data_IF_971671517812
#
_entry.id   IF_971671517812
#
_cell.length_a   1.000
_cell.length_b   1.000
_cell.length_c   1.000
_cell.angle_alpha   90.00
_cell.angle_beta   90.00
_cell.angle_gamma   90.00
#
_symmetry.space_group_name_H-M   'P 1'
#
loop_
_entity.id
_entity.type
_entity.pdbx_description
1 polymer ?
#
# COMPACT_ATOMS: atom_id res chain seq x y z
N UNK A 1 2.38 20.34 54.08
CA UNK A 1 2.29 18.44 54.34
C UNK A 1 0.81 18.61 53.98
N UNK A 2 0.45 17.55 53.64
CA UNK A 2 1.55 16.52 52.07
C UNK A 2 0.90 16.68 50.65
N UNK A 3 2.04 15.79 50.06
CA UNK A 3 2.11 15.90 48.59
C UNK A 3 2.11 14.18 48.07
N UNK A 4 0.82 13.76 47.85
CA UNK A 4 0.78 12.28 47.03
C UNK A 4 0.36 12.63 45.35
N UNK A 5 0.17 12.18 44.43
CA UNK A 5 1.55 11.14 43.97
C UNK A 5 1.36 11.26 42.59
N UNK A 6 2.31 11.66 41.84
CA UNK A 6 2.88 11.58 39.98
C UNK A 6 3.24 10.50 40.12
N UNK A 7 2.27 9.50 39.94
CA UNK A 7 2.79 8.16 39.12
C UNK A 7 2.35 8.36 37.73
N UNK A 8 3.94 8.44 36.89
CA UNK A 8 4.38 7.63 35.75
C UNK A 8 2.95 7.51 34.87
N UNK A 9 2.44 8.40 33.61
CA UNK A 9 1.96 8.27 32.02
C UNK A 9 3.13 7.85 31.39
N UNK A 10 4.05 7.20 31.30
CA UNK A 10 4.57 7.12 30.35
C UNK A 10 3.37 6.38 28.91
N UNK A 11 3.24 7.45 28.16
CA UNK A 11 2.54 7.25 26.81
C UNK A 11 3.49 7.48 25.89
N UNK A 12 3.48 5.48 25.62
CA UNK A 12 4.32 5.34 24.21
C UNK A 12 3.07 5.46 23.05
N UNK A 13 3.56 6.75 22.82
CA UNK A 13 2.30 7.22 21.43
C UNK A 13 3.18 6.64 20.37
N UNK A 14 2.63 5.43 19.48
CA UNK A 14 3.15 5.08 18.25
C UNK A 14 3.15 6.48 17.26
N UNK A 15 4.45 6.64 17.16
CA UNK A 15 4.13 7.03 15.46
C UNK A 15 4.60 6.56 14.53
N UNK A 16 4.06 7.13 13.32
CA UNK A 16 4.05 5.98 11.72
C UNK A 16 5.62 5.61 11.80
N UNK A 17 6.55 6.48 12.32
CA UNK A 17 7.90 5.53 12.35
C UNK A 17 8.30 4.47 13.12
N UNK A 18 7.49 4.00 14.34
CA UNK A 18 8.12 2.84 14.88
C UNK A 18 7.41 1.52 14.40
N UNK A 19 6.71 1.43 13.17
CA UNK A 19 6.96 0.86 12.33
C UNK A 19 7.74 0.92 10.94
N UNK A 20 9.16 1.37 10.99
CA UNK A 20 9.72 1.67 10.01
C UNK A 20 10.22 -0.09 9.50
N UNK A 21 10.34 -0.59 8.84
CA UNK A 21 11.01 -1.72 8.64
C UNK A 21 12.46 -1.23 8.11
N UNK A 22 13.80 -2.20 8.50
CA UNK A 22 14.64 -1.78 8.22
C UNK A 22 15.29 -1.10 6.42
N UNK A 23 15.99 -0.43 6.15
CA UNK A 23 16.06 0.47 4.70
C UNK A 23 16.10 -1.15 3.54
N UNK A 24 16.72 -2.08 3.87
CA UNK A 24 16.17 -3.35 3.33
C UNK A 24 14.85 -4.22 2.80
N UNK A 25 14.47 -3.72 3.78
CA UNK A 25 12.75 -4.46 3.75
C UNK A 25 11.98 -3.60 3.27
N UNK A 26 12.00 -3.04 1.61
CA UNK A 26 10.89 -3.00 1.06
C UNK A 26 9.71 -4.25 0.68
N UNK A 27 9.12 -4.39 1.64
CA UNK A 27 7.73 -4.96 0.83
C UNK A 27 6.34 -4.89 1.78
N UNK A 28 5.65 -4.09 1.28
CA UNK A 28 4.12 -4.31 0.74
C UNK A 28 3.09 -4.42 2.40
N UNK A 29 3.15 -3.69 3.56
CA UNK A 29 1.85 -3.89 4.66
C UNK A 29 0.58 -3.65 3.55
N UNK A 30 0.16 -4.54 2.82
CA UNK A 30 -0.97 -4.39 2.43
C UNK A 30 -2.10 -4.54 3.64
N UNK A 31 -2.69 -3.43 4.08
CA UNK A 31 -3.91 -3.51 5.08
C UNK A 31 -4.77 -3.86 4.37
N UNK A 32 -5.82 -4.14 4.43
CA UNK A 32 -6.99 -4.28 4.09
C UNK A 32 -8.10 -3.82 5.04
N UNK A 33 -8.09 -2.68 5.95
CA UNK A 33 -8.74 -2.18 7.09
C UNK A 33 -10.15 -1.61 6.47
N UNK A 34 -11.11 -2.34 7.12
CA UNK A 34 -12.18 -2.07 6.97
C UNK A 34 -12.31 -0.32 7.91
N UNK A 35 -12.98 0.59 6.48
CA UNK A 35 -12.80 2.02 6.95
C UNK A 35 -14.51 2.46 6.44
N UNK A 36 -14.56 3.46 8.01
CA UNK A 36 -15.68 4.67 8.15
C UNK A 36 -17.20 3.99 7.71
N UNK A 37 -18.17 4.06 8.99
CA UNK A 37 -19.74 4.12 8.73
C UNK A 37 -20.17 5.29 8.09
N UNK A 38 -21.15 4.77 7.45
CA UNK A 38 -22.05 6.11 6.55
C UNK A 38 -22.80 6.89 7.46
N UNK A 39 -22.08 7.51 8.75
CA UNK A 39 -22.32 8.70 9.21
C UNK A 39 -21.52 9.87 8.73
N UNK A 40 -22.18 10.68 8.08
CA UNK A 40 -21.23 12.16 8.06
C UNK A 40 -20.58 12.51 6.63
N UNK A 41 -21.89 12.42 5.45
CA UNK A 41 -21.42 13.07 4.29
C UNK A 41 -20.42 14.55 4.38
N UNK A 42 -20.01 14.75 5.52
CA UNK A 42 -18.93 16.24 6.25
C UNK A 42 -17.54 15.19 6.27
N UNK A 43 -17.00 14.08 6.23
CA UNK A 43 -15.59 13.69 6.58
C UNK A 43 -15.00 13.65 6.00
N UNK A 44 -15.16 13.41 4.24
CA UNK A 44 -13.65 13.36 2.98
C UNK A 44 -12.95 14.41 2.79
N UNK A 45 -13.54 15.64 3.65
CA UNK A 45 -12.65 17.02 3.16
C UNK A 45 -11.48 17.39 3.88
N UNK A 46 -10.68 16.61 4.96
CA UNK A 46 -9.42 16.96 5.15
C UNK A 46 -9.16 15.44 6.41
N UNK A 47 -8.10 14.73 5.56
CA UNK A 47 -7.17 13.92 5.93
C UNK A 47 -6.03 15.03 6.51
N UNK A 48 -6.13 15.35 7.96
CA UNK A 48 -4.63 16.33 8.58
C UNK A 48 -3.78 15.51 8.72
N UNK A 49 -2.73 15.96 7.94
CA UNK A 49 -1.33 16.15 8.56
C UNK A 49 -0.65 17.29 9.40
N UNK A 50 -1.27 16.95 11.02
CA UNK A 50 -0.89 17.74 11.97
C UNK A 50 -1.86 16.88 12.85
N UNK A 51 -1.15 16.44 14.02
CA UNK A 51 -1.61 17.22 15.77
C UNK A 51 -1.50 15.30 16.17
N UNK A 52 -0.57 15.26 17.36
CA UNK A 52 -0.46 13.95 18.36
C UNK A 52 -1.45 14.11 19.00
N UNK A 53 -2.66 14.27 18.49
CA UNK A 53 -3.86 14.01 19.83
C UNK A 53 -4.95 13.74 19.39
N UNK A 54 -4.86 13.26 18.23
CA UNK A 54 -6.46 11.78 17.77
C UNK A 54 -5.68 11.13 17.33
N UNK A 55 -5.49 10.03 17.89
CA UNK A 55 -5.14 8.37 17.72
C UNK A 55 -6.48 8.31 16.71
N UNK A 56 -6.22 7.93 15.22
CA UNK A 56 -6.60 7.48 13.70
C UNK A 56 -7.27 6.48 14.25
N UNK A 57 -8.29 5.97 14.81
CA UNK A 57 -8.86 4.48 14.84
C UNK A 57 -9.24 3.77 13.05
N UNK A 58 -8.19 3.77 12.73
CA UNK A 58 -7.77 3.49 11.48
C UNK A 58 -8.95 1.97 10.98
N UNK A 59 -9.37 1.14 11.80
CA UNK A 59 -9.45 -0.02 12.01
C UNK A 59 -10.82 0.37 12.56
N UNK A 60 -12.08 0.01 11.12
CA UNK A 60 -13.26 0.14 12.20
C UNK A 60 -13.85 -0.87 12.75
N UNK A 61 -15.15 -0.97 13.58
CA UNK A 61 -15.46 -2.05 14.66
C UNK A 61 -15.46 -3.36 14.00
N UNK A 62 -15.69 -4.72 13.82
CA UNK A 62 -15.39 -5.59 12.87
C UNK A 62 -14.43 -5.74 11.64
N UNK A 63 -13.63 -4.96 11.89
CA UNK A 63 -12.46 -4.57 10.20
C UNK A 63 -11.74 -5.49 10.79
N UNK A 64 -10.85 -6.37 10.29
CA UNK A 64 -9.79 -6.96 9.69
C UNK A 64 -8.35 -6.23 9.24
N UNK A 65 -7.25 -6.79 9.52
CA UNK A 65 -6.06 -6.26 9.19
C UNK A 65 -5.48 -7.32 8.31
N UNK A 66 -4.26 -7.32 7.39
CA UNK A 66 -3.78 -8.56 6.48
C UNK A 66 -2.60 -7.92 6.60
N UNK A 67 -1.62 -8.74 7.07
CA UNK A 67 0.05 -7.82 6.77
C UNK A 67 0.45 -9.20 5.84
N UNK A 68 0.98 -8.70 4.88
CA UNK A 68 1.89 -9.57 3.56
C UNK A 68 3.17 -9.56 3.58
N UNK A 69 3.58 -10.79 4.49
CA UNK A 69 5.32 -10.60 5.17
C UNK A 69 5.77 -11.82 4.86
N UNK A 70 7.50 -12.05 4.46
CA UNK A 70 8.16 -12.54 4.47
C UNK A 70 7.94 -13.59 6.06
N UNK A 71 8.77 -14.64 6.03
CA UNK A 71 8.53 -15.18 7.52
C UNK A 71 9.84 -15.23 8.28
N UNK A 72 10.52 -14.41 7.81
CA UNK A 72 11.13 -13.60 9.10
C UNK A 72 11.04 -12.26 10.15
N UNK A 73 9.46 -11.67 9.32
CA UNK A 73 9.12 -10.85 10.10
C UNK A 73 7.98 -11.59 11.36
N UNK A 74 7.80 -12.87 11.29
CA UNK A 74 6.58 -12.69 11.98
C UNK A 74 6.80 -12.48 13.86
N UNK A 75 7.88 -11.91 14.75
CA UNK A 75 7.83 -11.72 15.49
C UNK A 75 7.72 -10.29 15.97
N UNK A 76 8.72 -9.39 15.05
CA UNK A 76 7.89 -7.67 14.30
C UNK A 76 6.61 -7.58 14.73
N UNK A 77 6.01 -8.67 13.63
CA UNK A 77 4.39 -8.76 13.42
C UNK A 77 3.55 -8.55 14.27
N UNK A 78 3.88 -9.76 15.05
CA UNK A 78 2.95 -10.09 16.77
C UNK A 78 3.69 -9.25 17.61
N UNK A 79 4.66 -8.75 17.91
CA UNK A 79 4.81 -7.91 18.86
C UNK A 79 4.02 -6.54 18.16
N UNK A 80 4.14 -5.97 17.04
CA UNK A 80 3.21 -4.73 16.82
C UNK A 80 1.81 -5.03 16.84
N UNK A 81 1.12 -6.30 17.18
CA UNK A 81 -0.21 -6.78 17.44
C UNK A 81 -0.43 -6.56 18.50
N UNK A 82 0.50 -6.97 19.47
CA UNK A 82 0.68 -7.28 21.09
C UNK A 82 0.00 -5.44 21.60
N UNK A 83 1.41 -4.73 21.01
CA UNK A 83 1.32 -3.32 21.24
C UNK A 83 -0.12 -2.77 21.13
N UNK A 84 -0.11 -2.88 19.75
CA UNK A 84 -1.85 -2.59 19.30
C UNK A 84 -3.27 -3.03 19.47
N UNK A 85 -2.99 -4.00 20.60
CA UNK A 85 -4.74 -4.81 21.03
C UNK A 85 -5.12 -5.25 19.75
N UNK A 86 -4.58 -6.15 19.06
CA UNK A 86 -5.04 -7.08 17.73
C UNK A 86 -4.78 -8.34 18.50
N UNK A 87 -5.96 -9.31 18.01
CA UNK A 87 -5.74 -10.44 18.02
C UNK A 87 -5.63 -11.00 16.90
N UNK A 88 -4.35 -11.50 16.64
CA UNK A 88 -4.19 -12.52 15.41
C UNK A 88 -5.53 -13.64 15.38
N UNK A 89 -6.21 -13.65 13.97
CA UNK A 89 -7.49 -15.09 13.95
C UNK A 89 -7.04 -15.96 12.88
N UNK A 90 -5.68 -15.78 12.41
CA UNK A 90 -5.08 -16.47 11.04
C UNK A 90 -3.89 -16.24 10.79
N UNK A 91 -3.15 -17.08 10.50
CA UNK A 91 -1.94 -17.26 9.69
C UNK A 91 -2.03 -17.92 8.11
N UNK A 92 -2.27 -16.78 7.07
CA UNK A 92 -2.50 -17.48 5.87
C UNK A 92 -1.45 -17.57 4.99
N UNK A 93 -1.08 -18.87 3.87
CA UNK A 93 0.19 -18.82 3.27
C UNK A 93 -0.21 -18.66 1.90
N UNK A 94 0.48 -17.31 1.20
CA UNK A 94 0.36 -17.52 -0.63
C UNK A 94 1.70 -18.45 -0.99
N UNK A 95 1.40 -19.19 -1.70
CA UNK A 95 1.57 -19.80 -2.31
C UNK A 95 2.15 -19.62 -3.75
N UNK A 96 3.32 -19.22 -4.15
CA UNK A 96 3.58 -18.77 -5.73
C UNK A 96 3.98 -19.71 -6.16
N UNK A 97 4.21 -20.08 -7.88
CA UNK A 97 4.27 -21.17 -8.97
C UNK A 97 5.61 -20.71 -8.34
N UNK A 98 6.79 -20.22 -8.44
CA UNK A 98 8.39 -20.61 -8.46
C UNK A 98 8.83 -19.73 -6.95
N UNK A 99 9.71 -20.42 -6.83
CA UNK A 99 10.52 -20.04 -5.45
C UNK A 99 11.31 -18.75 -5.68
N UNK A 100 11.14 -17.53 -4.69
CA UNK A 100 11.86 -16.06 -5.13
C UNK A 100 13.78 -16.63 -5.13
N UNK A 101 14.21 -15.65 -5.20
CA UNK A 101 15.95 -15.45 -5.17
C UNK A 101 16.29 -16.51 -3.46
N UNK A 102 17.45 -16.88 -3.85
CA UNK A 102 18.52 -17.82 -3.15
C UNK A 102 18.76 -18.77 -3.53
N UNK A 103 19.95 -19.19 -2.38
CA UNK A 103 20.48 -20.65 -3.07
C UNK A 103 20.52 -22.08 -1.87
N UNK A 104 19.93 -22.16 -0.93
CA UNK A 104 19.70 -23.14 -0.34
C UNK A 104 18.19 -23.67 -0.17
N UNK A 105 17.20 -23.03 0.25
CA UNK A 105 15.57 -23.10 0.08
C UNK A 105 15.37 -21.72 0.15
N UNK A 106 14.40 -22.49 -1.30
CA UNK A 106 13.75 -20.71 -1.98
C UNK A 106 12.15 -20.45 -1.55
N UNK A 107 12.25 -19.68 -1.04
CA UNK A 107 10.73 -19.25 -0.47
C UNK A 107 9.91 -19.03 -1.51
N UNK A 108 9.28 -20.25 -1.68
CA UNK A 108 7.85 -20.49 -2.75
C UNK A 108 6.68 -19.84 -2.26
N UNK A 109 6.69 -18.97 -1.40
CA UNK A 109 5.61 -18.43 -0.38
C UNK A 109 5.77 -17.02 0.61
N UNK A 110 4.30 -16.59 0.84
CA UNK A 110 4.82 -15.22 1.30
C UNK A 110 3.56 -15.59 2.93
N UNK A 111 3.91 -15.25 4.30
CA UNK A 111 2.63 -15.01 4.82
C UNK A 111 1.60 -13.93 4.70
N UNK A 112 0.82 -14.29 5.17
CA UNK A 112 -0.30 -13.20 5.37
C UNK A 112 -0.93 -13.48 6.85
N UNK A 113 -0.46 -12.25 7.99
CA UNK A 113 -0.88 -12.34 9.29
C UNK A 113 -2.77 -11.78 9.52
N UNK A 114 -3.46 -12.35 9.88
CA UNK A 114 -4.87 -11.72 9.81
C UNK A 114 -5.14 -11.60 10.99
N UNK A 115 -5.61 -10.40 11.46
CA UNK A 115 -5.85 -9.74 12.78
C UNK A 115 -7.15 -8.59 12.83
N UNK A 116 -7.78 -9.03 13.65
CA UNK A 116 -8.85 -7.73 14.14
C UNK A 116 -8.68 -7.03 15.66
N UNK A 117 -9.34 -6.09 16.04
CA UNK A 117 -9.39 -5.56 17.62
C UNK A 117 -9.82 -6.75 18.64
N UNK A 118 -9.06 -7.14 19.43
CA UNK A 118 -9.34 -8.10 20.55
C UNK A 118 -10.97 -7.98 20.55
N UNK A 119 -11.79 -8.92 21.36
CA UNK A 119 -13.19 -9.24 21.74
C UNK A 119 -14.69 -8.41 20.30
N UNK A 120 -13.97 -8.10 18.91
CA UNK A 120 -14.57 -7.88 18.35
C UNK A 120 -15.13 -9.43 17.59
N UNK A 121 -16.44 -9.30 17.03
CA UNK A 121 -16.67 -9.71 15.57
C UNK A 121 -16.14 -9.17 13.99
N UNK A 122 -16.23 -10.11 13.43
CA UNK A 122 -15.81 -9.58 11.82
C UNK A 122 -16.57 -10.30 10.80
N UNK A 123 -16.77 -9.69 10.09
CA UNK A 123 -17.81 -10.47 8.87
C UNK A 123 -16.64 -11.89 8.45
N UNK A 124 -17.36 -12.47 7.65
CA UNK A 124 -17.09 -13.93 7.08
C UNK A 124 -18.47 -14.03 6.23
N UNK A 125 -18.00 -13.69 5.19
CA UNK A 125 -18.97 -14.33 4.07
C UNK A 125 -18.39 -15.44 3.01
N UNK A 126 -17.36 -16.35 3.48
CA UNK A 126 -16.85 -17.59 3.27
C UNK A 126 -17.82 -18.14 3.66
N UNK A 127 -18.46 -18.07 4.57
CA UNK A 127 -19.32 -19.06 5.81
C UNK A 127 -19.60 -20.60 5.18
N UNK A 128 -18.21 -20.96 5.53
CA UNK A 128 -18.64 -22.77 4.67
C UNK A 128 -19.15 -22.86 3.61
N UNK A 129 -19.07 -22.29 2.13
CA UNK A 129 -19.65 -22.22 1.11
C UNK A 129 -21.15 -22.19 0.71
N UNK A 130 -21.74 -21.45 2.04
CA UNK A 130 -23.28 -20.89 1.97
C UNK A 130 -23.32 -19.85 0.78
N UNK A 131 -22.32 -19.31 0.58
CA UNK A 131 -22.31 -18.38 -0.40
C UNK A 131 -21.59 -18.75 -1.64
N UNK A 132 -21.44 -19.63 -1.75
CA UNK A 132 -20.58 -20.55 -2.50
C UNK A 132 -18.75 -20.35 -2.65
N UNK A 133 -18.33 -19.89 -1.11
CA UNK A 133 -16.98 -19.40 -1.32
C UNK A 133 -16.18 -20.91 -0.21
N UNK A 134 -15.74 -21.31 -0.68
CA UNK A 134 -14.85 -22.54 -0.16
C UNK A 134 -13.29 -21.58 -0.07
N UNK A 135 -12.99 -21.23 1.39
CA UNK A 135 -11.21 -21.24 1.45
C UNK A 135 -10.72 -22.09 2.61
N UNK A 136 -9.03 -22.11 2.04
CA UNK A 136 -8.49 -22.61 3.31
C UNK A 136 -7.51 -21.57 3.82
N UNK A 137 -6.99 -21.59 4.32
CA UNK A 137 -5.41 -20.48 4.57
C UNK A 137 -4.41 -20.83 3.71
N UNK A 138 -4.46 -21.48 2.56
CA UNK A 138 -3.62 -22.10 1.83
C UNK A 138 -4.18 -21.35 0.32
N UNK A 139 -2.99 -20.01 0.24
CA UNK A 139 -3.95 -20.09 -1.40
C UNK A 139 -2.70 -19.68 -2.54
N UNK A 140 -3.41 -20.10 -3.54
CA UNK A 140 -2.58 -20.65 -4.79
C UNK A 140 -2.33 -19.70 -5.93
N UNK A 141 -1.82 -18.44 -5.85
CA UNK A 141 -2.12 -17.74 -7.16
C UNK A 141 -0.62 -17.25 -7.41
N UNK A 142 -0.49 -17.19 -9.08
CA UNK A 142 1.03 -16.53 -9.79
C UNK A 142 1.19 -15.51 -9.16
N UNK A 143 2.61 -15.07 -9.25
CA UNK A 143 2.86 -13.65 -8.35
C UNK A 143 3.61 -12.95 -9.93
N UNK A 144 4.54 -11.86 -9.47
CA UNK A 144 4.97 -11.19 -10.90
C UNK A 144 5.65 -12.12 -11.59
N UNK A 145 6.41 -13.11 -11.01
CA UNK A 145 7.52 -13.97 -11.40
C UNK A 145 7.17 -15.32 -12.03
N UNK A 146 5.78 -15.34 -12.28
CA UNK A 146 5.35 -16.46 -12.09
C UNK A 146 4.84 -17.08 -13.94
N UNK A 147 5.56 -16.18 -14.77
CA UNK A 147 5.32 -16.04 -16.42
C UNK A 147 3.92 -16.18 -16.62
N UNK A 148 2.91 -16.87 -16.41
CA UNK A 148 1.81 -16.61 -16.42
C UNK A 148 1.17 -15.03 -16.30
N UNK A 149 1.51 -14.13 -18.05
CA UNK A 149 0.79 -12.99 -17.87
C UNK A 149 -0.49 -12.66 -18.09
N UNK A 150 -1.04 -12.26 -17.08
CA UNK A 150 -2.46 -12.73 -17.17
C UNK A 150 -2.97 -11.04 -17.80
N UNK A 151 -3.66 -10.52 -18.83
CA UNK A 151 -3.52 -9.55 -19.44
C UNK A 151 -4.14 -8.43 -18.53
N UNK A 152 -4.70 -8.83 -17.06
CA UNK A 152 -5.39 -8.45 -15.86
C UNK A 152 -4.07 -7.50 -15.38
N UNK A 153 -2.68 -8.24 -14.77
CA UNK A 153 -1.37 -8.23 -14.20
C UNK A 153 0.10 -8.01 -14.60
N UNK A 154 -0.34 -6.62 -15.16
CA UNK A 154 1.18 -5.85 -15.82
C UNK A 154 1.94 -6.13 -14.93
N UNK A 155 2.84 -7.02 -14.67
CA UNK A 155 4.10 -7.03 -14.26
C UNK A 155 5.28 -6.31 -15.10
N UNK A 156 4.95 -5.72 -16.08
CA UNK A 156 6.52 -5.20 -16.56
C UNK A 156 7.02 -3.82 -15.71
N UNK A 157 6.03 -3.39 -14.93
CA UNK A 157 5.93 -2.06 -14.48
C UNK A 157 6.96 -1.97 -13.16
N UNK A 158 7.00 -3.60 -12.36
CA UNK A 158 7.07 -3.54 -11.01
C UNK A 158 7.52 -4.92 -10.72
N UNK A 159 8.48 -4.87 -9.95
CA UNK A 159 9.02 -6.50 -10.03
C UNK A 159 8.44 -7.14 -9.00
N UNK A 160 7.43 -6.67 -7.68
CA UNK A 160 6.72 -7.17 -6.67
C UNK A 160 5.28 -6.77 -6.89
N UNK A 161 5.09 -6.83 -8.03
CA UNK A 161 3.24 -6.86 -8.25
C UNK A 161 2.51 -8.03 -7.44
N UNK A 162 1.86 -7.59 -6.11
CA UNK A 162 0.79 -8.55 -6.35
C UNK A 162 -0.16 -8.98 -6.40
N UNK A 163 -0.86 -10.35 -6.82
CA UNK A 163 -1.52 -10.49 -7.80
C UNK A 163 -3.09 -9.98 -7.53
N UNK A 164 -3.68 -8.97 -8.86
CA UNK A 164 -5.00 -8.48 -8.08
C UNK A 164 -6.51 -9.26 -7.70
N UNK A 165 -5.94 -10.30 -8.59
CA UNK A 165 -6.98 -11.81 -8.25
C UNK A 165 -7.25 -12.03 -6.71
N UNK A 166 -5.75 -12.20 -6.28
CA UNK A 166 -5.95 -12.29 -4.71
C UNK A 166 -6.07 -11.25 -4.07
N UNK A 167 -6.05 -10.25 -4.17
CA UNK A 167 -6.45 -9.38 -3.23
C UNK A 167 -8.23 -9.19 -3.49
N UNK A 168 -8.78 -9.27 -4.09
CA UNK A 168 -10.23 -9.33 -4.83
C UNK A 168 -10.73 -10.42 -4.14
N UNK A 169 -10.14 -11.77 -4.17
CA UNK A 169 -10.80 -12.76 -3.45
C UNK A 169 -10.82 -12.83 -1.98
N UNK A 170 -9.43 -12.01 -1.62
CA UNK A 170 -9.30 -11.64 -0.01
C UNK A 170 -10.53 -10.78 0.41
N UNK A 171 -11.03 -9.93 0.01
CA UNK A 171 -12.15 -8.72 -0.11
C UNK A 171 -13.57 -9.05 -0.36
N UNK A 172 -13.45 -9.67 -0.63
CA UNK A 172 -14.41 -10.86 -0.85
C UNK A 172 -15.33 -11.78 0.01
N UNK A 173 -14.14 -11.97 0.68
CA UNK A 173 -14.50 -13.32 2.17
C UNK A 173 -14.91 -12.02 3.45
N UNK A 174 -14.55 -10.82 3.40
CA UNK A 174 -15.13 -10.10 4.67
C UNK A 174 -15.28 -8.88 4.56
N UNK A 175 -15.67 -8.15 3.17
CA UNK A 175 -16.17 -6.64 2.86
C UNK A 175 -17.20 -7.00 1.95
N UNK A 176 -18.00 -6.02 2.50
CA UNK A 176 -19.75 -5.91 1.37
C UNK A 176 -19.34 -4.78 0.37
N UNK A 177 -19.76 -4.69 -0.87
CA UNK A 177 -19.78 -3.45 -1.64
C UNK A 177 -20.29 -2.41 -1.01
N UNK A 178 -19.21 -1.63 -1.54
CA UNK A 178 -19.17 0.43 -0.94
C UNK A 178 -18.24 0.19 0.04
N UNK A 179 -18.41 -0.96 0.67
CA UNK A 179 -17.02 -1.00 2.06
C UNK A 179 -16.22 -0.13 1.45
N UNK A 180 -15.06 0.42 2.60
CA UNK A 180 -13.70 0.95 2.66
C UNK A 180 -12.43 0.01 2.56
N UNK A 181 -11.44 -0.15 2.36
CA UNK A 181 -10.17 -0.39 1.92
C UNK A 181 -9.50 -0.06 1.93
N UNK A 182 -8.43 0.62 3.11
CA UNK A 182 -7.36 1.13 3.20
C UNK A 182 -5.92 0.28 2.95
N UNK A 183 -5.02 1.14 2.19
CA UNK A 183 -3.96 0.15 2.22
C UNK A 183 -2.67 1.15 2.18
N UNK A 184 -2.12 1.51 3.13
CA UNK A 184 -0.97 2.66 3.55
C UNK A 184 0.25 2.47 2.73
N UNK A 185 0.52 0.97 2.00
CA UNK A 185 1.60 1.00 1.23
C UNK A 185 1.37 0.51 0.11
N UNK A 186 0.33 1.38 -0.64
CA UNK A 186 -0.48 1.09 -2.32
C UNK A 186 0.69 0.63 -3.49
N UNK A 187 1.98 1.21 -3.29
CA UNK A 187 3.14 1.01 -4.68
C UNK A 187 2.36 0.84 -5.81
N UNK A 188 2.38 -0.16 -6.78
CA UNK A 188 1.51 -0.11 -8.32
C UNK A 188 0.57 -0.01 -8.33
N UNK A 189 -0.41 -0.17 -7.04
CA UNK A 189 -2.22 0.42 -7.17
C UNK A 189 -2.85 -1.06 -7.27
N UNK A 190 -1.82 -2.46 -7.02
CA UNK A 190 -2.93 -3.64 -7.02
C UNK A 190 -4.23 -3.81 -5.96
N UNK A 191 -3.72 -3.04 -4.89
CA UNK A 191 -5.60 -3.02 -3.78
C UNK A 191 -5.82 -1.76 -4.68
N UNK A 192 -6.16 -0.81 -5.08
CA UNK A 192 -6.85 0.44 -5.72
C UNK A 192 -7.41 -0.80 -7.05
N UNK A 193 -6.72 -1.00 -7.76
CA UNK A 193 -7.61 -2.23 -8.97
C UNK A 193 -8.28 -3.30 -8.17
N UNK A 194 -8.08 -3.98 -7.33
CA UNK A 194 -9.03 -4.90 -6.97
C UNK A 194 -10.26 -4.58 -6.55
N UNK A 195 -10.12 -3.36 -5.79
CA UNK A 195 -11.31 -2.78 -5.21
C UNK A 195 -12.16 -2.29 -6.27
N UNK A 196 -11.38 -1.72 -6.96
CA UNK A 196 -12.68 -1.49 -7.97
C UNK A 196 -13.29 -2.14 -8.72
N UNK A 197 -12.93 -3.55 -8.99
CA UNK A 197 -13.51 -4.48 -9.97
C UNK A 197 -14.10 -5.46 -9.13
N UNK A 198 -14.63 -5.05 -7.63
CA UNK A 198 -14.99 -5.74 -6.82
C UNK A 198 -16.16 -4.82 -5.78
N UNK A 199 -16.33 -3.33 -7.00
CA UNK A 199 -17.18 -2.23 -6.17
C UNK A 199 -16.51 -1.75 -4.49
N UNK A 200 -15.49 -2.06 -4.28
CA UNK A 200 -14.87 -1.44 -3.12
C UNK A 200 -14.22 -0.26 -2.85
N UNK A 201 -14.28 0.58 -2.45
CA UNK A 201 -13.62 2.05 -2.03
C UNK A 201 -12.30 1.80 -1.62
N UNK A 202 -11.45 2.03 -2.26
CA UNK A 202 -9.79 2.06 -1.37
C UNK A 202 -9.56 3.64 -1.47
N UNK A 203 -8.73 3.58 -0.05
CA UNK A 203 -8.21 4.32 0.48
C UNK A 203 -6.60 4.43 0.55
N UNK A 204 -5.95 4.73 -0.47
CA UNK A 204 -4.72 4.52 -1.06
C UNK A 204 -3.29 5.55 -0.16
N UNK A 205 -2.09 5.23 0.31
CA UNK A 205 -1.15 5.78 0.42
C UNK A 205 0.10 5.54 -0.32
N UNK A 206 0.85 6.00 -0.86
CA UNK A 206 2.19 5.75 -1.65
C UNK A 206 3.13 7.33 -1.33
N UNK A 207 4.08 6.96 -0.81
CA UNK A 207 5.48 7.85 -0.47
C UNK A 207 5.67 8.02 -1.99
N UNK A 208 6.05 7.12 -2.74
CA UNK A 208 6.76 7.72 -4.14
C UNK A 208 6.04 7.83 -5.10
N UNK A 209 5.99 9.67 -5.48
CA UNK A 209 5.26 9.86 -6.46
C UNK A 209 5.28 9.47 -7.39
N UNK A 210 6.19 8.76 -8.47
CA UNK A 210 6.16 7.91 -9.74
C UNK A 210 5.29 6.74 -9.54
N UNK A 211 5.54 5.78 -8.05
CA UNK A 211 4.14 4.77 -7.90
C UNK A 211 2.43 5.39 -8.29
N UNK A 212 2.51 7.07 -7.46
CA UNK A 212 1.19 7.26 -7.80
C UNK A 212 0.58 7.35 -9.18
N UNK A 213 1.86 8.00 -9.75
CA UNK A 213 1.60 7.93 -11.45
C UNK A 213 1.21 6.63 -11.88
N UNK A 214 2.07 5.84 -11.78
CA UNK A 214 1.88 4.24 -12.32
C UNK A 214 0.33 3.60 -11.44
N UNK A 215 -0.19 3.81 -10.12
CA UNK A 215 -1.05 3.43 -10.04
C UNK A 215 -2.20 4.49 -10.68
N UNK A 216 -2.17 5.43 -11.04
CA UNK A 216 -3.51 6.08 -11.59
C UNK A 216 -3.59 5.77 -12.83
N UNK A 217 -2.13 5.93 -13.83
CA UNK A 217 -2.48 5.35 -15.12
C UNK A 217 -3.39 3.99 -15.25
N UNK A 218 -2.40 3.13 -14.42
CA UNK A 218 -3.21 1.71 -14.58
C UNK A 218 -4.61 1.53 -14.06
N UNK A 219 -5.53 2.67 -12.86
CA UNK A 219 -6.25 2.40 -12.66
C UNK A 219 -7.25 3.17 -14.09
N UNK A 220 -6.74 4.29 -14.54
CA UNK A 220 -7.55 5.18 -15.39
C UNK A 220 -7.92 4.35 -16.94
N UNK A 221 -6.44 3.11 -17.43
CA UNK A 221 -6.44 2.29 -18.29
C UNK A 221 -7.79 1.30 -17.69
N UNK A 222 -7.65 0.78 -16.62
CA UNK A 222 -8.72 -0.47 -16.86
C UNK A 222 -10.16 0.31 -16.02
N UNK A 223 -10.57 1.24 -15.97
CA UNK A 223 -11.97 2.19 -16.04
C UNK A 223 -12.26 2.70 -17.09
N UNK A 224 -11.72 3.04 -18.11
CA UNK A 224 -11.63 4.12 -18.54
C UNK A 224 -12.21 5.70 -18.59
N UNK A 225 -12.04 5.35 -16.57
CA UNK A 225 -12.24 6.84 -16.12
C UNK A 225 -11.17 8.13 -16.18
N UNK A 226 -11.47 9.28 -15.54
CA UNK A 226 -10.13 10.14 -15.34
C UNK A 226 -10.05 10.79 -13.78
N UNK A 227 -8.78 10.55 -13.25
CA UNK A 227 -8.53 10.42 -12.35
C UNK A 227 -8.61 12.07 -12.10
N UNK A 228 -9.44 12.80 -10.73
CA UNK A 228 -9.27 14.30 -10.45
C UNK A 228 -8.74 14.42 -9.30
N UNK A 229 -7.95 15.07 -9.15
CA UNK A 229 -6.78 15.64 -7.76
C UNK A 229 -7.97 16.33 -6.99
N UNK A 230 -8.09 15.90 -6.24
CA UNK A 230 -9.24 16.50 -5.21
C UNK A 230 -8.98 17.97 -4.54
N UNK A 231 -7.82 18.60 -4.48
CA UNK A 231 -6.83 19.39 -4.20
C UNK A 231 -7.88 20.72 -5.50
N UNK A 232 -7.59 20.51 -6.29
CA UNK A 232 -7.51 21.41 -7.72
C UNK A 232 -8.63 21.32 -8.81
N UNK A 233 -9.52 19.86 -8.26
CA UNK A 233 -10.27 19.23 -9.66
C UNK A 233 -10.13 19.04 -10.90
N UNK A 234 -8.58 19.12 -10.98
CA UNK A 234 -7.83 19.09 -12.62
C UNK A 234 -7.71 17.47 -12.41
N UNK A 235 -7.78 17.14 -13.94
CA UNK A 235 -7.81 15.73 -14.52
C UNK A 235 -5.90 15.44 -14.20
N UNK A 236 -5.46 14.08 -14.13
CA UNK A 236 -4.63 13.64 -14.31
C UNK A 236 -3.72 14.47 -15.11
N UNK A 237 -4.19 14.14 -16.07
CA UNK A 237 -3.37 14.85 -17.46
C UNK A 237 -3.04 16.55 -17.52
N UNK A 238 -4.36 17.20 -16.77
CA UNK A 238 -4.19 18.83 -16.76
C UNK A 238 -3.21 18.80 -15.76
N UNK A 239 -2.46 17.74 -14.54
CA UNK A 239 -1.64 18.01 -13.50
C UNK A 239 -0.47 17.65 -14.06
N UNK A 240 -0.49 17.03 -15.03
CA UNK A 240 0.97 16.43 -15.29
C UNK A 240 1.42 17.68 -16.35
N UNK A 241 0.39 18.22 -17.23
CA UNK A 241 0.89 19.28 -18.54
C UNK A 241 1.05 20.26 -17.61
N UNK A 242 0.78 20.76 -16.26
CA UNK A 242 0.82 21.84 -15.38
C UNK A 242 2.30 21.78 -14.87
N UNK A 243 2.42 20.41 -14.21
CA UNK A 243 4.29 20.41 -13.75
C UNK A 243 5.06 20.28 -14.83
N UNK A 244 4.83 20.08 -16.07
CA UNK A 244 5.84 20.12 -16.94
C UNK A 244 6.24 21.47 -17.59
N UNK A 245 5.01 22.51 -17.41
CA UNK A 245 5.11 23.36 -17.90
C UNK A 245 6.03 24.56 -16.91
N UNK A 246 5.91 23.89 -15.55
CA UNK A 246 6.83 25.07 -14.23
C UNK A 246 8.11 24.91 -14.43
N UNK A 247 8.21 23.20 -14.95
CA UNK A 247 9.32 22.75 -14.95
C UNK A 247 10.46 23.33 -16.58
N UNK A 248 9.97 23.73 -16.93
CA UNK A 248 10.44 24.17 -18.86
C UNK A 248 10.50 25.56 -18.32
N UNK A 249 9.87 25.75 -17.37
CA UNK A 249 9.97 27.83 -17.27
C UNK A 249 11.12 28.04 -16.07
N UNK A 250 11.63 27.00 -15.87
CA UNK A 250 13.00 26.89 -14.76
C UNK A 250 14.25 26.71 -15.56
N UNK A 251 14.27 26.08 -16.65
CA UNK A 251 15.28 26.03 -17.69
C UNK A 251 15.27 26.88 -18.32
N UNK A 252 16.34 28.35 -18.41
CA UNK A 252 16.18 29.51 -18.56
C UNK A 252 17.52 29.15 -20.01
N UNK A 253 17.35 30.10 -21.05
CA UNK A 253 17.87 29.60 -22.37
C UNK A 253 19.91 29.21 -21.65
N UNK A 254 19.97 28.25 -22.89
CA UNK A 254 21.64 28.01 -22.77
C UNK A 254 22.69 29.02 -22.69
N UNK A 255 23.09 28.83 -21.71
CA UNK A 255 24.39 30.04 -21.31
C UNK A 255 24.94 29.91 -22.41
N UNK A 256 25.20 31.36 -23.36
CA UNK A 256 26.07 31.48 -24.15
C UNK A 256 27.38 30.58 -24.44
N UNK A 257 27.83 29.62 -24.82
CA UNK A 257 29.51 29.44 -24.89
C UNK A 257 30.40 30.51 -25.11
N UNK A 258 30.90 30.73 -23.75
CA UNK A 258 32.11 31.95 -24.02
C UNK A 258 33.30 30.98 -23.69
N UNK A 259 33.15 30.17 -24.56
CA UNK A 259 34.31 28.92 -25.00
C UNK A 259 35.26 29.76 -26.24
N UNK A 260 36.31 30.45 -25.98
CA UNK A 260 37.32 31.13 -26.86
C UNK A 260 37.24 29.82 -27.87
N UNK A 261 37.83 29.82 -28.84
CA UNK A 261 38.27 28.78 -29.75
C UNK A 261 40.03 28.20 -29.40
N UNK A 262 40.02 27.53 -28.70
CA UNK A 262 41.19 26.92 -28.61
C UNK A 262 41.90 26.62 -29.71
N UNK A 263 42.85 27.93 -29.64
CA UNK A 263 43.64 27.47 -30.69
C UNK A 263 45.02 25.99 -30.68
N UNK A 264 44.28 25.47 -31.27
CA UNK A 264 45.65 23.84 -31.33
C UNK A 264 47.13 24.60 -32.53
N UNK A 265 47.88 25.08 -31.87
CA UNK A 265 49.23 25.22 -31.55
C UNK A 265 50.01 24.81 -30.48
N UNK A 266 50.40 23.56 -30.43
CA UNK A 266 51.64 22.71 -30.96
C UNK A 266 52.13 21.17 -30.60
N UNK A 267 52.46 20.89 -31.24
CA UNK A 267 52.90 19.13 -31.42
C UNK A 267 54.16 18.96 -30.43
N UNK A 268 54.36 19.37 -29.15
CA UNK A 268 55.25 18.04 -28.37
C UNK A 268 55.09 18.37 -27.00
N UNK A 269 54.83 17.06 -26.59
CA UNK A 269 55.52 16.06 -25.25
C UNK A 269 55.05 15.09 -25.75
N UNK A 270 55.87 14.14 -25.22
CA UNK A 270 56.07 12.51 -24.89
C UNK A 270 55.23 11.90 -24.20
#
# INVERSE_FOLDING_TARGET
>A
MKQADRSDTHRSAIQCEDIRPRPDIQQQISGICRGVGRDDDRGIRRFPYRSNRNRPRFLTKGGLIYCFMDWRDVDEIREAFRRLSLEQINLAVWVKPNGGMGSLYRSRHELIFVAKRKGEAHRNNVELGKQGRYRTNVWEFAGASGGAKSEEDDFSVHPTVKPVKLLQEVMLDVTAAGEFVLDPFLGSGSTLLAAERVKRVCLGLEISPAYVDVTIARWEKMTGKEAIHAGTGLTFREVQEHRNVESSDLIGPPEPDNRSPVSIDDPEDF
#
